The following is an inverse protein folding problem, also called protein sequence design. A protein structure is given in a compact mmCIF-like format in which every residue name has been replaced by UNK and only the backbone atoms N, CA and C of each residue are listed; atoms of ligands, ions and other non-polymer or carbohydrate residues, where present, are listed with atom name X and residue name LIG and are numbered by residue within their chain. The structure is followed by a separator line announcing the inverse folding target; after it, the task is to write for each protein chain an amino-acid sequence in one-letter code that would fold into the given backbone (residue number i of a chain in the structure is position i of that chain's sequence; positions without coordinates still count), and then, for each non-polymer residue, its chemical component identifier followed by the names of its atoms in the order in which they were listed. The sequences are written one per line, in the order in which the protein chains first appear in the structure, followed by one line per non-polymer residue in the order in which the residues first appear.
data_IF_079315142784
#
_entry.id   IF_079315142784
#
_cell.length_a   1.000
_cell.length_b   1.000
_cell.length_c   1.000
_cell.angle_alpha   90.00
_cell.angle_beta   90.00
_cell.angle_gamma   90.00
#
_symmetry.space_group_name_H-M   'P 1'
#
loop_
_entity.id
_entity.type
_entity.pdbx_description
1 polymer ?
#
# COMPACT_ATOMS: atom_id res chain seq x y z
N UNK A 1 -26.20 2.93 2.92
CA UNK A 1 -25.53 3.80 3.68
C UNK A 1 -25.03 3.62 4.25
N UNK A 2 -23.71 3.94 4.52
CA UNK A 2 -22.55 3.63 5.18
C UNK A 2 -22.27 4.36 6.27
N UNK A 3 -22.56 3.79 7.41
CA UNK A 3 -23.08 3.71 8.93
C UNK A 3 -22.05 4.79 9.93
N UNK A 4 -21.85 6.04 9.29
CA UNK A 4 -21.19 6.94 10.36
C UNK A 4 -19.21 6.95 9.73
N UNK A 5 -18.99 6.67 8.87
CA UNK A 5 -17.70 6.93 8.23
C UNK A 5 -17.74 6.13 6.42
N UNK A 6 -16.81 6.78 6.00
CA UNK A 6 -16.68 6.61 4.53
C UNK A 6 -16.09 5.18 4.23
N UNK A 7 -16.45 4.37 2.99
CA UNK A 7 -16.50 3.08 2.29
C UNK A 7 -14.95 3.36 2.29
N UNK A 8 -13.69 2.71 2.86
CA UNK A 8 -12.55 2.27 2.28
C UNK A 8 -12.26 0.60 1.61
N UNK A 9 -12.15 0.97 0.68
CA UNK A 9 -11.51 -0.10 -0.75
C UNK A 9 -10.37 0.15 -0.99
N UNK A 10 -9.63 -1.21 -0.37
CA UNK A 10 -8.12 -1.23 -0.76
C UNK A 10 -7.88 -1.81 -1.56
N UNK A 11 -6.87 -1.93 -3.13
CA UNK A 11 -6.69 -2.36 -3.61
C UNK A 11 -4.92 -3.49 -3.60
N UNK A 12 -4.88 -4.60 -3.44
CA UNK A 12 -3.55 -5.00 -3.11
C UNK A 12 -3.07 -6.36 -3.95
N UNK A 13 -2.12 -6.56 -3.40
CA UNK A 13 -1.78 -7.93 -4.58
C UNK A 13 -0.39 -8.08 -3.82
N UNK A 14 0.11 -9.94 -3.46
CA UNK A 14 1.37 -10.66 -3.04
C UNK A 14 2.40 -9.92 -3.59
N UNK A 15 2.38 -9.17 -4.61
CA UNK A 15 3.59 -8.72 -5.37
C UNK A 15 3.37 -7.42 -6.54
N UNK A 16 4.46 -6.99 -7.09
CA UNK A 16 4.48 -5.77 -8.16
C UNK A 16 3.67 -6.44 -9.70
N UNK A 17 3.39 -5.42 -10.44
CA UNK A 17 3.05 -6.02 -11.94
C UNK A 17 1.89 -6.85 -12.00
N UNK A 18 0.92 -7.04 -10.43
CA UNK A 18 -0.03 -7.96 -10.89
C UNK A 18 -1.65 -7.57 -12.14
N UNK A 19 -1.22 -5.86 -12.05
CA UNK A 19 -2.48 -4.94 -12.99
C UNK A 19 -3.02 -4.61 -11.23
N UNK A 20 -2.73 -4.13 -10.18
CA UNK A 20 -3.10 -3.70 -9.08
C UNK A 20 -3.56 -1.59 -9.67
N UNK A 21 -2.94 -1.24 -9.97
CA UNK A 21 -3.08 0.24 -10.43
C UNK A 21 -3.95 0.26 -11.40
N UNK A 22 -3.80 -0.76 -12.25
CA UNK A 22 -5.02 -1.01 -13.52
C UNK A 22 -6.61 -1.02 -13.06
N UNK A 23 -6.52 -1.98 -12.11
CA UNK A 23 -7.59 -1.84 -11.33
C UNK A 23 -8.14 -1.39 -10.13
N UNK A 24 -7.13 -0.50 -9.28
CA UNK A 24 -7.66 0.60 -8.55
C UNK A 24 -8.45 2.20 -9.44
N UNK A 25 -7.34 2.39 -10.45
CA UNK A 25 -7.75 3.44 -11.41
C UNK A 25 -8.77 3.20 -12.00
N UNK A 26 -8.90 1.89 -12.92
CA UNK A 26 -10.41 1.51 -13.66
C UNK A 26 -11.90 1.98 -12.81
N UNK A 27 -11.48 1.24 -11.75
CA UNK A 27 -12.91 1.43 -10.09
C UNK A 27 -13.00 2.67 -10.23
N UNK A 28 -12.07 3.84 -9.41
CA UNK A 28 -12.12 4.76 -9.53
C UNK A 28 -13.08 5.68 -10.39
N UNK A 29 -12.50 5.44 -11.53
CA UNK A 29 -13.19 6.16 -12.69
C UNK A 29 -14.76 5.70 -12.86
N UNK A 30 -14.39 4.19 -12.60
CA UNK A 30 -16.18 3.47 -12.68
C UNK A 30 -16.94 4.49 -12.11
N UNK A 31 -16.59 4.17 -10.52
CA UNK A 31 -17.25 4.72 -9.61
C UNK A 31 -17.66 6.36 -9.72
N UNK A 32 -16.80 7.40 -9.49
CA UNK A 32 -16.76 8.42 -10.50
C UNK A 32 -18.09 8.62 -11.55
N UNK A 33 -17.94 7.57 -12.48
CA UNK A 33 -19.10 7.74 -13.49
C UNK A 33 -20.46 7.38 -13.34
N UNK A 34 -20.35 6.38 -12.25
CA UNK A 34 -21.88 6.03 -11.46
C UNK A 34 -22.47 7.06 -10.82
N UNK A 35 -21.70 8.09 -10.47
CA UNK A 35 -22.20 9.74 -9.96
C UNK A 35 -21.76 9.30 -8.27
N UNK A 36 -20.83 8.15 -7.63
CA UNK A 36 -20.10 8.53 -6.10
C UNK A 36 -19.31 9.11 -5.92
N UNK A 37 -19.61 9.41 -4.59
CA UNK A 37 -18.24 10.93 -4.47
C UNK A 37 -16.99 10.41 -3.57
N UNK A 38 -16.01 10.28 -4.83
CA UNK A 38 -14.50 9.81 -4.90
C UNK A 38 -13.68 10.12 -3.86
N UNK A 39 -12.81 10.00 -3.21
CA UNK A 39 -11.67 9.84 -2.62
C UNK A 39 -10.67 8.89 -3.35
N UNK A 40 -10.04 9.48 -4.13
CA UNK A 40 -8.49 8.27 -5.02
C UNK A 40 -7.34 8.88 -3.92
N UNK A 41 -6.74 7.94 -3.66
CA UNK A 41 -5.52 7.85 -2.58
C UNK A 41 -4.48 6.31 -2.92
N UNK A 42 -3.22 7.11 -3.08
CA UNK A 42 -2.23 6.15 -3.82
C UNK A 42 -1.51 6.07 -2.49
N UNK A 43 -1.22 4.93 -1.94
CA UNK A 43 -0.36 4.62 -1.17
C UNK A 43 1.35 3.61 -1.20
N UNK A 44 1.33 3.53 -2.86
CA UNK A 44 3.05 3.21 -3.36
C UNK A 44 3.52 4.13 -3.37
N UNK A 45 4.31 5.12 -2.15
CA UNK A 45 4.57 6.12 -2.26
C UNK A 45 6.57 5.91 -3.19
N UNK A 46 7.09 4.84 -3.38
CA UNK A 46 8.20 4.20 -4.03
C UNK A 46 7.75 4.54 -5.35
N UNK A 47 6.55 4.24 -5.97
CA UNK A 47 5.84 4.33 -7.17
C UNK A 47 4.96 4.85 -7.38
N UNK A 48 4.79 6.24 -7.19
CA UNK A 48 3.00 6.71 -7.22
C UNK A 48 2.65 6.66 -8.90
N UNK A 49 1.88 6.33 -9.05
CA UNK A 49 0.92 6.57 -10.43
C UNK A 49 0.07 7.08 -10.65
N UNK A 50 -1.17 6.76 -9.82
CA UNK A 50 -2.07 7.16 -9.78
C UNK A 50 -2.57 8.85 -10.29
N UNK A 51 -1.76 9.66 -9.83
CA UNK A 51 -1.73 11.06 -10.08
C UNK A 51 -1.50 10.99 -11.61
N UNK A 52 -0.71 10.45 -12.47
CA UNK A 52 -0.84 10.51 -13.27
C UNK A 52 -1.26 10.16 -14.41
N UNK A 53 -2.15 8.70 -13.91
CA UNK A 53 -3.09 8.26 -14.88
C UNK A 53 -4.51 9.37 -14.62
N UNK A 54 -4.65 10.06 -13.59
CA UNK A 54 -5.86 10.85 -13.80
C UNK A 54 -5.44 12.46 -13.72
N UNK A 55 -4.36 12.82 -14.61
CA UNK A 55 -3.57 14.10 -15.00
C UNK A 55 -3.70 15.15 -14.03
N UNK A 56 -2.93 15.03 -13.00
CA UNK A 56 -2.81 15.63 -11.62
C UNK A 56 -1.89 16.94 -12.51
N UNK A 57 -2.29 18.04 -12.70
CA UNK A 57 -1.37 19.28 -12.63
C UNK A 57 -0.71 19.96 -11.92
N UNK A 58 -1.76 19.91 -10.90
CA UNK A 58 -0.66 20.53 -9.45
C UNK A 58 -1.46 20.11 -8.26
N UNK A 59 -0.69 20.10 -7.25
CA UNK A 59 -1.16 19.72 -5.70
C UNK A 59 -1.57 20.96 -5.04
N UNK A 60 -2.80 21.38 -4.34
CA UNK A 60 -3.61 21.93 -3.72
C UNK A 60 -2.91 22.26 -2.43
N UNK A 61 -2.11 20.63 -1.91
CA UNK A 61 -1.12 20.81 -0.59
C UNK A 61 -0.26 19.67 -0.98
N UNK A 62 0.85 20.28 -0.34
CA UNK A 62 1.68 19.44 -0.03
C UNK A 62 2.62 19.49 1.06
N UNK A 63 2.65 18.31 1.97
CA UNK A 63 3.17 18.60 3.55
C UNK A 63 4.05 17.63 3.58
N UNK A 64 5.31 18.54 4.12
CA UNK A 64 6.65 17.45 4.23
C UNK A 64 6.56 16.48 5.48
N UNK A 65 6.72 14.69 5.17
CA UNK A 65 6.43 13.72 5.63
C UNK A 65 8.35 13.55 6.84
N UNK A 66 7.82 13.82 8.00
CA UNK A 66 9.91 13.67 8.45
C UNK A 66 9.12 12.77 10.24
N UNK A 67 9.24 11.92 9.77
CA UNK A 67 8.44 10.78 11.52
C UNK A 67 10.26 9.92 11.12
N UNK A 68 11.28 10.57 10.69
CA UNK A 68 12.45 10.12 11.03
C UNK A 68 13.47 10.96 11.51
N UNK A 69 14.45 10.43 12.38
CA UNK A 69 15.45 10.81 12.84
C UNK A 69 16.85 10.53 12.45
N UNK A 70 17.78 11.30 12.10
CA UNK A 70 19.15 10.79 11.78
C UNK A 70 19.88 11.20 13.41
N UNK A 71 21.43 10.72 13.52
CA UNK A 71 21.94 11.69 15.13
C UNK A 71 23.09 12.36 13.90
N UNK A 72 23.30 13.63 15.02
CA UNK A 72 24.28 14.58 14.49
C UNK A 72 25.26 15.26 15.26
N UNK A 73 26.57 14.93 15.25
CA UNK A 73 27.58 15.30 15.75
C UNK A 73 27.61 16.55 16.18
N UNK A 74 27.34 17.54 17.81
CA UNK A 74 28.25 18.11 17.82
C UNK A 74 29.73 18.61 18.41
N UNK A 75 30.43 18.59 17.10
CA UNK A 75 32.00 19.00 17.39
C UNK A 75 32.38 19.74 18.34
N UNK A 76 31.85 21.01 19.00
CA UNK A 76 32.29 21.52 19.86
C UNK A 76 32.24 20.29 21.41
N UNK A 77 31.64 19.57 21.27
CA UNK A 77 31.73 18.37 22.52
C UNK A 77 32.24 17.14 22.41
N UNK A 78 32.94 16.96 20.84
CA UNK A 78 33.27 15.84 20.60
C UNK A 78 34.69 15.51 20.91
N UNK A 79 35.18 14.40 21.25
CA UNK A 79 36.52 14.93 22.11
C UNK A 79 37.38 13.27 21.33
N UNK A 80 36.98 12.99 20.14
CA UNK A 80 37.22 12.35 18.96
C UNK A 80 37.23 10.77 19.96
N UNK A 81 36.29 10.26 20.90
CA UNK A 81 36.70 9.63 21.59
C UNK A 81 36.92 7.65 21.17
N UNK A 82 35.94 7.78 19.95
CA UNK A 82 34.98 6.56 18.89
C UNK A 82 33.91 5.71 19.35
N UNK A 83 33.38 5.94 20.87
CA UNK A 83 32.96 5.01 21.18
C UNK A 83 31.59 4.89 20.18
N UNK A 84 31.10 6.03 19.76
CA UNK A 84 29.79 5.68 18.80
C UNK A 84 30.25 5.39 17.36
N UNK A 85 31.39 4.92 17.04
CA UNK A 85 31.17 4.09 15.86
C UNK A 85 31.40 2.42 16.30
N UNK A 86 32.05 2.06 17.60
CA UNK A 86 31.97 0.80 18.30
C UNK A 86 30.14 0.19 18.19
N UNK A 87 29.92 1.23 18.30
CA UNK A 87 27.95 1.08 19.16
C UNK A 87 27.28 0.86 18.17
N UNK A 88 27.84 1.55 16.65
CA UNK A 88 26.57 1.50 15.69
C UNK A 88 26.47 0.42 14.54
N UNK A 89 25.43 -0.57 14.78
CA UNK A 89 25.44 -1.52 14.29
C UNK A 89 24.79 -1.74 12.98
N UNK A 90 24.93 -0.23 12.11
CA UNK A 90 24.50 -0.02 10.89
C UNK A 90 26.13 0.44 9.43
N UNK A 91 26.77 0.65 10.98
CA UNK A 91 27.86 1.10 10.16
C UNK A 91 27.66 2.92 9.71
N UNK A 92 27.08 3.33 9.95
CA UNK A 92 26.73 4.72 9.64
C UNK A 92 27.84 5.78 10.12
N UNK A 93 29.07 5.40 10.76
CA UNK A 93 29.65 6.35 11.53
C UNK A 93 31.12 6.34 10.83
N UNK A 94 31.93 7.00 10.23
CA UNK A 94 33.14 6.87 9.11
C UNK A 94 33.94 8.41 10.07
N UNK A 95 34.86 7.83 9.69
CA UNK A 95 36.38 9.16 9.70
C UNK A 95 36.59 9.89 8.01
N UNK A 96 35.97 10.88 8.08
CA UNK A 96 36.35 11.48 6.99
C UNK A 96 36.91 12.96 7.47
N UNK A 97 38.20 13.54 6.99
CA UNK A 97 38.83 15.06 7.13
C UNK A 97 39.41 14.61 8.61
N UNK A 98 39.62 13.20 9.11
CA UNK A 98 40.07 13.65 10.94
C UNK A 98 39.04 13.64 11.72
N UNK A 99 37.72 13.52 11.20
CA UNK A 99 36.62 13.35 12.20
C UNK A 99 35.43 12.72 11.89
N UNK A 100 34.37 12.51 12.73
CA UNK A 100 33.87 11.16 13.08
C UNK A 100 32.40 12.01 12.14
N UNK A 101 32.14 11.41 11.00
CA UNK A 101 31.31 12.07 10.09
C UNK A 101 29.76 10.65 9.90
N UNK A 102 28.25 10.77 10.64
CA UNK A 102 27.80 10.27 9.99
C UNK A 102 26.79 10.23 8.86
N UNK A 103 27.03 9.32 7.94
CA UNK A 103 26.32 9.10 6.80
C UNK A 103 24.52 9.28 7.34
N UNK A 104 24.13 10.09 6.53
CA UNK A 104 22.78 10.38 6.70
C UNK A 104 21.90 9.15 6.07
N UNK A 105 22.48 8.96 4.82
CA UNK A 105 21.38 7.80 3.94
C UNK A 105 21.52 6.30 4.86
N UNK A 106 22.84 6.28 5.83
CA UNK A 106 22.55 5.09 5.88
C UNK A 106 22.49 4.66 7.52
N UNK A 107 22.05 6.20 8.19
CA UNK A 107 21.77 6.16 10.20
C UNK A 107 20.09 6.14 9.62
N UNK A 108 19.90 4.95 10.53
CA UNK A 108 18.78 4.92 11.19
C UNK A 108 18.14 5.28 12.23
N UNK A 109 18.99 6.59 12.82
CA UNK A 109 18.71 7.21 13.89
C UNK A 109 17.89 6.61 15.42
N UNK A 110 18.71 5.19 15.45
CA UNK A 110 18.31 4.25 16.80
C UNK A 110 18.50 4.79 17.82
N UNK A 111 19.94 6.01 17.99
CA UNK A 111 20.23 6.53 18.75
C UNK A 111 20.71 6.01 19.97
N UNK A 112 21.78 4.55 19.38
CA UNK A 112 22.52 4.20 20.50
C UNK A 112 23.99 4.08 20.18
N UNK A 113 24.27 5.24 19.35
CA UNK A 113 25.50 6.22 19.69
C UNK A 113 25.30 7.72 20.32
N UNK A 114 24.11 8.12 20.36
CA UNK A 114 23.80 9.26 21.03
C UNK A 114 23.54 8.58 22.66
N UNK A 115 23.24 7.28 23.02
CA UNK A 115 23.09 6.77 24.47
C UNK A 115 24.72 6.05 24.88
N UNK A 116 25.56 5.94 24.23
CA UNK A 116 27.03 6.09 24.32
C UNK A 116 27.64 6.83 24.55
N UNK A 117 27.48 7.65 24.09
CA UNK A 117 28.65 9.15 23.91
C UNK A 117 28.76 9.70 25.22
N UNK A 118 29.79 9.73 25.86
CA UNK A 118 30.02 10.22 27.07
C UNK A 118 30.13 11.67 27.20
N UNK A 119 30.46 12.57 26.34
CA UNK A 119 30.33 13.85 26.12
C UNK A 119 29.41 14.45 25.92
N UNK A 120 27.99 13.71 25.26
CA UNK A 120 26.62 14.03 25.24
C UNK A 120 26.81 14.89 23.71
N UNK A 121 27.65 14.69 23.00
CA UNK A 121 28.00 15.54 21.84
C UNK A 121 26.71 14.70 20.56
N UNK A 122 26.32 14.32 20.59
CA UNK A 122 25.61 13.38 19.15
C UNK A 122 23.86 13.95 20.22
N UNK A 123 23.06 14.15 19.21
CA UNK A 123 21.82 14.42 19.07
C UNK A 123 21.12 14.09 18.19
N UNK A 124 19.73 13.95 18.23
CA UNK A 124 19.01 13.38 17.12
C UNK A 124 17.89 14.92 16.31
N UNK A 125 18.46 14.86 15.37
CA UNK A 125 18.22 15.92 14.40
C UNK A 125 16.46 15.29 13.35
N UNK A 126 15.54 15.25 13.58
CA UNK A 126 14.29 14.95 12.70
C UNK A 126 14.61 15.30 11.03
N UNK A 127 14.44 14.85 10.14
CA UNK A 127 14.78 15.03 8.85
C UNK A 127 13.61 14.26 8.22
N UNK A 128 12.72 15.21 7.12
CA UNK A 128 12.26 15.02 5.93
C UNK A 128 12.25 13.46 5.22
N UNK A 129 11.51 12.87 4.51
CA UNK A 129 11.80 11.44 4.46
C UNK A 129 10.39 11.43 3.13
N UNK A 130 9.49 12.04 3.06
CA UNK A 130 8.39 12.28 1.88
C UNK A 130 7.78 13.32 1.80
N UNK A 131 6.88 12.91 0.81
CA UNK A 131 5.43 14.43 1.05
C UNK A 131 4.35 13.74 1.24
N UNK A 132 3.40 13.81 1.40
CA UNK A 132 2.26 13.52 1.41
C UNK A 132 1.57 15.27 0.78
N UNK A 133 1.12 14.64 -0.40
CA UNK A 133 0.41 15.75 -1.30
C UNK A 133 -1.75 15.33 -1.66
N UNK A 134 -1.95 16.59 -1.38
CA UNK A 134 -3.52 16.39 -1.60
C UNK A 134 -3.62 17.76 -3.10
N UNK A 135 -4.38 16.76 -3.91
CA UNK A 135 -4.21 17.79 -5.21
C UNK A 135 -6.09 17.13 -6.12
N UNK A 136 -6.49 17.77 -7.13
CA UNK A 136 -7.61 17.44 -7.95
C UNK A 136 -7.38 17.04 -8.93
N UNK A 137 -7.84 15.68 -9.44
CA UNK A 137 -8.03 14.86 -10.42
C UNK A 137 -8.96 15.77 -12.03
N UNK A 138 -8.40 15.81 -13.15
CA UNK A 138 -8.90 16.36 -14.27
C UNK A 138 -10.45 16.20 -14.57
N UNK A 139 -10.74 15.13 -13.31
CA UNK A 139 -12.11 14.62 -13.39
C UNK A 139 -13.04 15.74 -11.99
N UNK A 140 -12.31 16.61 -11.27
CA UNK A 140 -12.16 16.87 -10.27
C UNK A 140 -12.54 16.36 -9.01
N UNK A 141 -12.51 15.13 -8.82
CA UNK A 141 -12.42 14.51 -7.58
C UNK A 141 -11.26 14.42 -6.66
N UNK A 142 -11.22 14.92 -5.32
CA UNK A 142 -10.09 14.79 -4.68
C UNK A 142 -8.97 13.68 -4.99
N UNK A 143 -7.50 13.42 -4.79
CA UNK A 143 -6.73 12.59 -4.67
C UNK A 143 -5.72 13.05 -3.52
N UNK A 144 -5.32 11.85 -2.94
CA UNK A 144 -4.25 12.28 -1.93
C UNK A 144 -2.98 11.01 -2.59
N UNK A 145 -1.80 11.19 -2.77
CA UNK A 145 -0.58 10.64 -2.86
C UNK A 145 0.61 10.68 -1.76
N UNK A 146 1.31 9.81 -2.20
CA UNK A 146 2.67 10.40 -1.24
C UNK A 146 3.96 10.09 -2.16
N UNK A 147 5.22 10.52 -2.22
CA UNK A 147 6.27 10.21 -2.76
C UNK A 147 7.55 10.01 -1.55
N UNK A 148 7.91 8.95 -1.25
CA UNK A 148 9.50 8.73 -0.47
C UNK A 148 10.73 9.90 -0.94
N UNK A 149 11.51 9.82 -0.38
CA UNK A 149 12.98 10.06 -1.00
C UNK A 149 13.68 8.96 -1.73
N UNK A 150 14.51 9.22 -2.65
CA UNK A 150 15.29 8.48 -3.02
C UNK A 150 16.07 7.52 -1.99
N UNK A 151 16.31 6.27 -1.78
CA UNK A 151 17.25 5.61 -0.94
C UNK A 151 16.57 5.47 0.35
N UNK A 152 15.42 5.77 0.66
CA UNK A 152 14.88 5.44 2.27
C UNK A 152 13.35 4.69 1.85
N UNK A 153 13.71 3.77 2.48
CA UNK A 153 12.15 2.81 2.95
C UNK A 153 11.44 3.50 2.71
N UNK A 154 10.14 3.22 2.53
CA UNK A 154 8.78 3.14 2.70
C UNK A 154 8.27 2.92 3.85
N UNK A 155 7.77 3.45 4.43
CA UNK A 155 7.45 3.02 6.20
C UNK A 155 5.65 3.05 6.05
N UNK A 156 5.29 2.27 6.92
CA UNK A 156 3.81 1.80 6.92
C UNK A 156 2.94 3.22 7.56
N UNK A 157 4.12 3.74 7.99
CA UNK A 157 3.06 5.37 8.58
C UNK A 157 2.90 6.34 7.62
N UNK A 158 3.89 6.48 6.60
CA UNK A 158 3.44 7.16 5.38
C UNK A 158 2.01 6.63 4.72
N UNK A 159 1.96 5.36 4.64
CA UNK A 159 0.70 4.87 4.11
C UNK A 159 -0.51 5.19 5.17
N UNK A 160 -0.12 5.60 6.16
CA UNK A 160 -0.98 5.55 7.13
C UNK A 160 -1.62 6.84 7.46
N UNK A 161 -0.77 8.11 6.87
CA UNK A 161 -0.52 9.80 6.21
C UNK A 161 -1.70 9.93 5.27
N UNK A 162 -1.57 8.62 4.27
CA UNK A 162 -1.71 9.42 2.96
C UNK A 162 -3.70 8.71 3.52
N UNK A 163 -3.73 7.59 3.89
CA UNK A 163 -5.12 7.45 4.55
C UNK A 163 -5.76 8.73 5.64
N UNK A 164 -5.28 9.00 6.77
CA UNK A 164 -5.36 10.17 7.36
C UNK A 164 -6.12 11.25 6.54
N UNK A 165 -5.28 11.60 5.52
CA UNK A 165 -5.34 12.73 4.69
C UNK A 165 -6.38 12.40 3.91
N UNK A 166 -7.09 11.33 3.43
CA UNK A 166 -7.93 10.76 2.77
C UNK A 166 -9.01 10.79 3.15
N UNK A 167 -9.28 10.38 4.32
CA UNK A 167 -10.44 10.39 5.61
C UNK A 167 -10.75 11.92 5.69
N UNK A 168 -9.95 12.72 5.92
CA UNK A 168 -10.40 13.99 6.43
C UNK A 168 -11.15 14.68 5.44
N UNK A 169 -10.74 13.98 3.92
CA UNK A 169 -11.38 14.81 2.87
C UNK A 169 -12.35 13.97 2.67
N UNK A 170 -12.84 12.77 2.89
CA UNK A 170 -13.79 12.21 2.45
C UNK A 170 -15.48 12.48 3.40
N UNK A 171 -16.64 13.03 2.75
CA UNK A 171 -17.83 12.64 3.54
C UNK A 171 -17.94 11.42 4.15
N UNK A 172 -19.17 11.06 4.74
CA UNK A 172 -19.30 10.11 5.46
C UNK A 172 -20.64 9.27 3.92
N UNK A 173 -20.48 9.77 3.09
CA UNK A 173 -20.99 8.60 1.74
C UNK A 173 -20.06 8.74 0.85
N UNK A 174 -18.66 8.96 0.71
CA UNK A 174 -17.60 9.14 -0.16
C UNK A 174 -17.20 7.53 0.02
N UNK A 175 -16.59 6.97 -1.04
CA UNK A 175 -15.64 5.80 -1.41
C UNK A 175 -14.16 6.40 -1.56
N UNK A 176 -13.44 5.53 -0.22
CA UNK A 176 -12.07 6.01 -0.35
C UNK A 176 -11.53 4.96 -1.26
N UNK A 177 -10.74 4.80 -2.25
CA UNK A 177 -10.11 3.67 -3.23
C UNK A 177 -9.00 3.59 -2.79
N UNK A 178 -7.83 3.19 -2.19
CA UNK A 178 -7.10 2.96 -2.19
C UNK A 178 -5.89 1.66 -2.56
N UNK A 179 -4.84 2.64 -3.36
CA UNK A 179 -4.12 1.59 -4.62
C UNK A 179 -2.86 1.30 -3.04
N UNK A 180 -2.80 0.32 -3.05
CA UNK A 180 -1.62 -0.47 -2.13
C UNK A 180 0.02 -0.55 -2.65
N UNK A 181 0.92 -0.41 -1.95
CA UNK A 181 2.12 -0.56 -2.46
C UNK A 181 1.61 -2.77 -2.92
N UNK A 182 2.87 -2.73 -3.14
CA UNK A 182 3.04 -4.85 -3.50
C UNK A 182 3.61 -5.13 -2.71
N UNK A 183 3.31 -6.42 -2.33
CA UNK A 183 3.84 -7.17 -1.88
C UNK A 183 3.39 -7.44 -0.07
N UNK A 184 3.75 -7.73 1.10
CA UNK A 184 3.23 -7.91 2.42
C UNK A 184 3.80 -7.39 3.68
N UNK A 185 4.55 -6.44 3.15
CA UNK A 185 5.10 -5.38 3.70
C UNK A 185 4.44 -4.28 5.09
N UNK A 186 4.93 -3.50 5.73
CA UNK A 186 4.32 -2.83 6.58
C UNK A 186 3.25 -1.40 5.84
N UNK A 187 4.10 -1.78 4.79
CA UNK A 187 2.74 -0.71 3.82
C UNK A 187 1.62 -1.22 3.74
N UNK A 188 1.50 -2.96 3.46
CA UNK A 188 0.15 -3.10 3.39
C UNK A 188 -0.56 -3.14 4.63
N UNK A 189 0.47 -3.70 5.27
CA UNK A 189 -0.30 -3.83 6.98
C UNK A 189 -0.84 -2.35 7.27
N UNK A 190 -0.40 -1.17 6.94
CA UNK A 190 -0.97 -0.20 7.09
C UNK A 190 -2.09 0.55 6.22
N UNK A 191 -2.10 -0.33 4.72
CA UNK A 191 -3.32 -0.28 4.13
C UNK A 191 -4.26 -0.89 4.58
N UNK A 192 -4.24 -1.98 5.00
CA UNK A 192 -5.66 -2.69 5.68
C UNK A 192 -6.01 -2.56 7.56
N UNK A 193 -5.32 -1.42 7.73
CA UNK A 193 -5.49 -1.48 8.88
C UNK A 193 -6.67 -0.37 8.77
N UNK A 194 -8.03 -0.96 9.62
CA UNK A 194 -8.91 -0.26 9.43
C UNK A 194 -10.01 0.00 7.86
N UNK A 195 -9.87 -0.35 7.22
CA UNK A 195 -10.25 -0.64 5.53
C UNK A 195 -11.56 -1.37 5.67
N UNK A 196 -12.46 -1.26 4.81
CA UNK A 196 -13.62 -1.49 5.01
C UNK A 196 -13.70 -3.05 4.62
N UNK A 197 -13.10 -3.30 2.97
CA UNK A 197 -12.42 -4.41 2.28
C UNK A 197 -11.77 -4.36 1.48
N UNK A 198 -10.70 -5.36 1.35
CA UNK A 198 -9.62 -5.59 0.21
C UNK A 198 -10.43 -6.42 -1.03
N UNK A 199 -9.86 -5.58 -2.22
CA UNK A 199 -9.91 -5.77 -3.46
C UNK A 199 -8.43 -7.01 -3.64
N UNK A 200 -8.46 -7.92 -3.77
CA UNK A 200 -7.35 -8.78 -3.84
C UNK A 200 -6.79 -8.74 -5.31
N UNK A 201 -5.62 -8.54 -5.92
CA UNK A 201 -5.51 -8.58 -7.56
C UNK A 201 -4.42 -9.95 -7.72
N UNK A 202 -5.08 -11.11 -7.90
CA UNK A 202 -3.69 -12.51 -8.64
C UNK A 202 -3.61 -12.24 -10.17
N UNK A 203 -2.32 -13.03 -10.46
CA UNK A 203 -2.61 -13.99 -11.25
C UNK A 203 -2.59 -15.24 -11.65
N UNK A 204 -2.61 -16.09 -12.64
CA UNK A 204 -2.87 -17.62 -12.52
C UNK A 204 -1.63 -18.12 -12.94
N UNK A 205 -0.38 -18.09 -11.13
CA UNK A 205 0.85 -18.48 -12.04
C UNK A 205 0.69 -19.50 -10.07
N UNK A 206 2.10 -20.31 -10.41
CA UNK A 206 2.44 -20.73 -8.63
C UNK A 206 2.75 -19.64 -8.06
N UNK A 207 3.59 -19.04 -8.39
CA UNK A 207 3.94 -17.56 -7.57
C UNK A 207 2.47 -16.54 -7.19
N UNK A 208 1.91 -16.34 -8.09
CA UNK A 208 0.96 -15.44 -8.17
C UNK A 208 -0.06 -15.84 -7.12
N UNK A 209 -0.26 -17.28 -6.52
CA UNK A 209 -1.15 -17.94 -5.54
C UNK A 209 -0.53 -18.12 -4.26
N UNK A 210 0.71 -18.36 -4.84
CA UNK A 210 1.48 -18.75 -2.69
C UNK A 210 1.29 -16.71 -2.78
N UNK A 211 1.59 -15.71 -3.41
CA UNK A 211 1.42 -14.38 -2.86
C UNK A 211 0.18 -13.82 -2.73
N UNK A 212 -1.12 -14.41 -3.21
CA UNK A 212 -2.30 -14.14 -2.54
C UNK A 212 -3.02 -15.18 -1.56
N UNK A 213 -2.33 -15.86 -1.45
CA UNK A 213 -1.98 -16.57 0.10
C UNK A 213 -1.61 -15.81 1.60
N UNK A 214 -0.39 -15.62 0.89
CA UNK A 214 -0.13 -14.51 1.99
C UNK A 214 -0.70 -12.89 2.04
N UNK A 215 -0.92 -12.36 1.15
CA UNK A 215 -1.64 -11.43 1.29
C UNK A 215 -3.19 -11.10 2.09
N UNK A 216 -3.63 -12.29 1.74
CA UNK A 216 -4.89 -12.75 2.30
C UNK A 216 -4.74 -13.15 3.78
N UNK A 217 -3.79 -13.80 4.17
CA UNK A 217 -3.53 -14.01 5.92
C UNK A 217 -3.42 -12.44 6.49
N UNK A 218 -2.29 -11.89 6.08
CA UNK A 218 -2.84 -10.28 6.41
C UNK A 218 -4.05 -9.80 6.35
N UNK A 219 -5.50 -9.70 5.49
CA UNK A 219 -6.22 -9.24 5.10
C UNK A 219 -7.27 -10.31 6.88
N UNK A 220 -7.19 -11.22 6.78
CA UNK A 220 -7.54 -12.31 7.66
C UNK A 220 -7.13 -11.70 9.31
N UNK A 221 -6.21 -11.95 9.44
CA UNK A 221 -5.55 -10.87 10.63
C UNK A 221 -6.12 -9.80 10.96
N UNK A 222 -6.63 -8.92 9.83
CA UNK A 222 -6.74 -7.64 10.46
C UNK A 222 -8.56 -7.74 10.52
N UNK A 223 -9.02 -9.10 10.23
CA UNK A 223 -10.54 -9.22 10.18
C UNK A 223 -11.29 -8.50 9.12
N UNK A 224 -10.51 -7.97 7.76
CA UNK A 224 -11.16 -7.58 6.74
C UNK A 224 -11.67 -8.26 5.67
N UNK A 225 -12.76 -8.60 5.09
CA UNK A 225 -13.07 -9.15 4.35
C UNK A 225 -12.89 -8.81 2.99
N UNK A 226 -12.59 -9.88 2.33
CA UNK A 226 -12.09 -10.03 0.97
C UNK A 226 -12.77 -9.94 -0.29
N UNK A 227 -12.41 -9.64 -1.24
CA UNK A 227 -12.87 -9.76 -2.86
C UNK A 227 -11.44 -10.50 -3.72
N UNK A 228 -11.98 -11.18 -4.99
CA UNK A 228 -10.82 -11.60 -5.52
C UNK A 228 -11.28 -11.03 -7.15
N UNK A 229 -9.78 -10.51 -7.76
CA UNK A 229 -9.97 -10.66 -9.27
C UNK A 229 -8.59 -11.10 -9.69
N UNK A 230 -8.99 -12.16 -10.54
CA UNK A 230 -7.80 -12.94 -11.20
C UNK A 230 -7.56 -11.95 -12.67
N UNK A 231 -6.54 -11.59 -12.47
CA UNK A 231 -5.92 -10.83 -14.16
C UNK A 231 -5.21 -11.85 -14.52
N UNK A 232 -4.68 -11.68 -15.90
CA UNK A 232 -3.70 -12.20 -16.82
C UNK A 232 -4.80 -13.20 -17.24
N UNK A 233 -6.16 -13.68 -16.71
CA UNK A 233 -6.32 -15.09 -16.68
C UNK A 233 -6.32 -16.18 -17.70
N UNK A 234 -5.98 -15.79 -19.22
CA UNK A 234 -5.76 -16.98 -20.04
C UNK A 234 -4.28 -17.06 -19.79
N UNK A 235 -3.17 -17.05 -18.94
CA UNK A 235 -1.96 -17.36 -18.90
C UNK A 235 -1.61 -18.49 -18.31
N UNK A 236 -2.90 -19.66 -17.68
CA UNK A 236 -2.77 -20.60 -17.33
C UNK A 236 -4.31 -20.61 -16.26
N UNK A 237 -4.97 -21.47 -17.08
CA UNK A 237 -6.24 -22.03 -16.67
C UNK A 237 -6.11 -22.96 -15.48
N UNK A 238 -5.69 -23.63 -15.67
CA UNK A 238 -5.28 -24.87 -14.39
C UNK A 238 -4.93 -24.22 -13.17
N UNK A 239 -3.68 -22.89 -13.21
CA UNK A 239 -3.81 -21.88 -11.65
C UNK A 239 -4.86 -21.02 -11.57
N UNK A 240 -5.64 -20.63 -12.67
CA UNK A 240 -6.75 -19.60 -12.38
C UNK A 240 -7.97 -20.51 -11.85
N UNK A 241 -7.84 -22.25 -12.05
CA UNK A 241 -9.12 -22.86 -11.22
C UNK A 241 -8.42 -22.75 -9.81
N UNK A 242 -7.12 -22.96 -9.70
CA UNK A 242 -6.72 -23.38 -8.32
C UNK A 242 -6.55 -22.05 -7.15
N UNK A 243 -6.61 -21.29 -8.31
CA UNK A 243 -7.13 -19.86 -7.13
C UNK A 243 -8.07 -19.30 -6.44
N UNK A 244 -9.13 -19.97 -7.84
CA UNK A 244 -10.67 -20.01 -7.58
C UNK A 244 -10.92 -20.62 -6.64
N UNK A 245 -10.44 -21.92 -6.17
CA UNK A 245 -10.65 -22.66 -5.69
C UNK A 245 -10.17 -22.46 -3.85
N UNK A 246 -9.23 -22.10 -4.30
CA UNK A 246 -8.58 -21.20 -2.55
C UNK A 246 -9.59 -20.27 -2.53
N UNK A 247 -9.78 -19.16 -2.97
CA UNK A 247 -11.10 -18.17 -2.84
C UNK A 247 -12.28 -18.87 -2.14
N UNK A 248 -12.73 -19.85 -2.88
CA UNK A 248 -13.95 -20.84 -2.06
C UNK A 248 -13.66 -21.10 -0.82
N UNK A 249 -12.74 -21.94 -0.93
CA UNK A 249 -12.39 -22.54 0.62
C UNK A 249 -11.44 -21.28 1.79
N UNK A 250 -11.64 -20.07 1.45
CA UNK A 250 -11.42 -18.79 2.49
C UNK A 250 -12.68 -18.05 2.38
N UNK A 251 -13.77 -18.34 1.54
CA UNK A 251 -14.93 -17.29 1.73
C UNK A 251 -14.61 -16.06 1.17
N UNK A 252 -13.38 -15.99 0.31
CA UNK A 252 -13.25 -14.58 -0.64
C UNK A 252 -14.04 -14.56 -1.84
N UNK A 253 -14.86 -13.67 -2.39
CA UNK A 253 -15.90 -13.26 -3.01
C UNK A 253 -14.88 -13.04 -4.53
N UNK A 254 -15.42 -14.12 -4.74
CA UNK A 254 -14.79 -14.35 -6.71
C UNK A 254 -14.97 -12.94 -7.27
N UNK A 255 -15.02 -12.20 -7.71
CA UNK A 255 -15.68 -10.81 -8.55
C UNK A 255 -15.58 -11.02 -10.07
N UNK A 256 -14.64 -11.97 -10.79
CA UNK A 256 -14.68 -12.15 -11.82
C UNK A 256 -12.69 -12.44 -12.56
N UNK A 257 -12.51 -12.61 -13.64
CA UNK A 257 -11.11 -12.65 -14.26
C UNK A 257 -11.03 -11.89 -15.60
N UNK A 258 -9.67 -10.64 -15.51
CA UNK A 258 -9.58 -10.32 -16.60
C UNK A 258 -9.06 -10.83 -17.95
N UNK A 259 -8.80 -10.93 -18.95
CA UNK A 259 -8.03 -11.58 -20.08
C UNK A 259 -6.39 -10.66 -20.04
N UNK A 260 -5.51 -11.50 -20.60
CA UNK A 260 -4.13 -10.34 -20.77
C UNK A 260 -4.82 -9.61 -21.99
N UNK A 261 -4.69 -8.31 -22.05
CA UNK A 261 -4.92 -7.09 -23.52
C UNK A 261 -3.57 -6.53 -22.75
N UNK A 262 -3.24 -6.54 -24.84
CA UNK A 262 -2.10 -5.42 -24.89
C UNK A 262 -2.13 -4.01 -24.43
N UNK A 263 -3.63 -3.67 -24.95
CA UNK A 263 -3.98 -2.41 -24.78
C UNK A 263 -3.64 -1.34 -22.99
N UNK A 264 -3.65 -2.94 -22.32
CA UNK A 264 -3.89 -1.91 -21.07
C UNK A 264 -1.52 -1.68 -20.53
N UNK A 265 -1.06 -1.69 -21.06
CA UNK A 265 0.27 -1.43 -21.09
C UNK A 265 0.16 -0.16 -21.95
N UNK A 266 -0.49 -0.03 -23.07
CA UNK A 266 -0.33 0.85 -23.77
C UNK A 266 -1.57 2.39 -22.96
N UNK A 267 -2.32 1.99 -22.10
CA UNK A 267 -2.94 2.86 -21.55
C UNK A 267 -2.08 3.37 -20.28
N UNK A 268 -1.15 2.63 -19.58
CA UNK A 268 -0.87 3.15 -18.77
C UNK A 268 0.50 4.29 -19.47
N UNK A 269 1.33 3.82 -20.56
CA UNK A 269 2.20 4.86 -21.46
C UNK A 269 1.71 5.88 -21.67
N UNK A 270 0.34 5.96 -22.30
CA UNK A 270 -0.61 7.44 -22.23
C UNK A 270 -1.14 7.98 -21.23
N UNK A 271 -1.05 7.15 -19.65
CA UNK A 271 -1.19 8.04 -18.37
C UNK A 271 -2.74 7.95 -18.37
N UNK A 272 -3.63 6.87 -18.84
CA UNK A 272 -5.14 6.71 -18.85
C UNK A 272 -5.75 5.52 -17.90
N UNK A 273 -6.45 5.66 -17.52
CA UNK A 273 -7.20 3.85 -17.29
C UNK A 273 -7.83 3.56 -18.47
N UNK A 274 -7.57 2.09 -18.36
CA UNK A 274 -7.67 1.39 -20.13
C UNK A 274 -8.94 1.73 -20.00
N UNK A 275 -10.26 1.67 -19.09
CA UNK A 275 -11.40 1.66 -19.36
C UNK A 275 -12.13 3.03 -20.09
N UNK A 276 -11.32 3.96 -19.58
CA UNK A 276 -11.10 5.55 -20.36
C UNK A 276 -10.10 4.84 -21.77
N UNK A 277 -9.15 4.84 -21.98
CA UNK A 277 -8.25 5.02 -23.18
C UNK A 277 -8.73 3.56 -24.45
N UNK A 278 -9.21 2.34 -23.82
CA UNK A 278 -9.97 1.57 -24.98
C UNK A 278 -11.11 0.96 -24.10
N UNK A 279 -12.38 1.62 -24.27
CA UNK A 279 -13.71 1.43 -23.78
C UNK A 279 -14.30 -0.36 -23.92
N UNK A 280 -13.88 -0.45 -25.53
CA UNK A 280 -14.40 -1.76 -26.45
C UNK A 280 -13.09 -2.64 -26.31
N UNK A 281 -11.82 -2.38 -25.40
CA UNK A 281 -10.99 -3.80 -25.28
C UNK A 281 -11.09 -4.81 -24.46
N UNK A 282 -10.89 -5.89 -24.61
CA UNK A 282 -11.15 -7.29 -23.91
C UNK A 282 -10.89 -7.08 -22.29
N UNK A 283 -9.90 -6.36 -21.36
CA UNK A 283 -9.95 -6.23 -20.55
C UNK A 283 -10.99 -5.08 -20.05
N UNK A 284 -11.39 -4.25 -20.55
CA UNK A 284 -11.98 -3.01 -20.18
C UNK A 284 -13.29 -3.30 -20.16
N UNK A 285 -13.82 -4.49 -20.72
CA UNK A 285 -15.34 -4.91 -21.23
C UNK A 285 -15.27 -5.59 -19.65
N UNK A 286 -14.30 -6.34 -18.94
CA UNK A 286 -13.94 -7.65 -18.06
C UNK A 286 -14.11 -6.63 -16.76
N UNK A 287 -13.17 -5.56 -17.00
CA UNK A 287 -13.27 -4.79 -15.83
C UNK A 287 -14.32 -3.79 -15.62
N UNK A 288 -15.37 -3.64 -16.58
CA UNK A 288 -16.67 -3.42 -16.36
C UNK A 288 -17.67 -4.27 -15.81
N UNK A 289 -17.53 -5.14 -16.41
CA UNK A 289 -18.64 -6.36 -15.75
C UNK A 289 -18.32 -6.34 -14.07
N UNK A 290 -16.66 -6.77 -14.41
CA UNK A 290 -16.52 -7.10 -12.51
C UNK A 290 -17.06 -5.83 -11.82
N UNK A 291 -17.21 -4.49 -12.05
CA UNK A 291 -17.15 -3.08 -11.15
C UNK A 291 -18.91 -3.15 -11.30
N UNK A 292 -19.63 -3.79 -12.12
CA UNK A 292 -20.92 -3.86 -12.31
C UNK A 292 -21.68 -4.51 -10.52
N UNK A 293 -20.47 -5.65 -10.47
CA UNK A 293 -20.92 -6.67 -9.82
C UNK A 293 -20.09 -6.20 -8.15
N UNK A 294 -19.37 -5.26 -7.91
CA UNK A 294 -18.75 -4.67 -7.02
C UNK A 294 -19.32 -3.32 -6.59
N UNK A 295 -20.30 -2.83 -7.07
CA UNK A 295 -21.10 -2.16 -7.08
C UNK A 295 -22.97 -2.72 -6.81
N UNK A 296 -23.53 -3.38 -7.30
CA UNK A 296 -24.71 -3.92 -7.00
C UNK A 296 -24.36 -5.02 -5.89
N UNK A 297 -23.30 -5.94 -5.97
CA UNK A 297 -23.23 -6.85 -4.65
C UNK A 297 -22.35 -6.46 -3.44
N UNK A 298 -21.44 -5.25 -3.72
CA UNK A 298 -21.01 -5.39 -2.21
C UNK A 298 -21.45 -3.71 -1.96
N UNK A 299 -20.96 -2.74 -2.75
CA UNK A 299 -21.32 -1.44 -2.63
C UNK A 299 -23.00 -0.99 -2.05
N UNK A 300 -23.50 -1.36 -2.76
CA UNK A 300 -25.12 -1.50 -2.05
C UNK A 300 -25.68 -1.83 -1.08
N UNK A 301 -24.96 -3.03 -0.58
CA UNK A 301 -25.66 -3.80 0.64
C UNK A 301 -24.20 -4.51 1.01
N UNK A 302 -23.57 -3.35 1.55
CA UNK A 302 -22.51 -3.48 2.23
C UNK A 302 -22.11 -4.48 3.32
N UNK A 303 -23.11 -4.29 4.07
CA UNK A 303 -23.38 -4.79 5.56
C UNK A 303 -23.79 -6.37 5.40
N UNK A 304 -24.27 -6.56 4.39
CA UNK A 304 -25.15 -7.87 4.50
C UNK A 304 -24.04 -8.72 3.35
N UNK A 305 -23.25 -8.14 2.62
CA UNK A 305 -21.97 -8.46 2.16
C UNK A 305 -20.84 -8.69 2.96
N UNK A 306 -20.30 -7.90 4.02
CA UNK A 306 -19.52 -7.83 4.94
C UNK A 306 -19.23 -8.99 5.97
N UNK A 307 -21.09 -8.92 6.36
CA UNK A 307 -21.42 -10.54 6.68
C UNK A 307 -21.48 -11.70 6.46
N UNK A 308 -21.67 -12.52 5.07
CA UNK A 308 -21.37 -13.24 4.09
C UNK A 308 -20.10 -13.31 4.08
N UNK A 309 -18.80 -12.53 3.98
CA UNK A 309 -17.72 -12.93 3.71
C UNK A 309 -17.00 -12.77 4.78
N UNK A 310 -17.22 -12.52 5.77
CA UNK A 310 -16.19 -12.29 7.41
C UNK A 310 -15.00 -13.74 7.27
N UNK A 311 -13.56 -12.95 7.01
CA UNK A 311 -12.84 -13.86 7.12
C UNK A 311 -12.96 -15.20 8.29
N UNK A 312 -12.05 -16.42 8.15
CA UNK A 312 -12.27 -17.24 8.92
C UNK A 312 -11.25 -16.20 9.99
N UNK A 313 -11.52 -17.09 11.46
CA UNK A 313 -10.29 -16.58 12.62
C UNK A 313 -8.73 -16.75 11.93
N UNK A 314 -8.12 -16.00 12.22
CA UNK A 314 -6.21 -16.52 11.92
C UNK A 314 -6.50 -17.29 13.13
N UNK A 315 -5.74 -18.54 12.42
CA UNK A 315 -5.09 -19.58 13.37
C UNK A 315 -4.30 -18.72 14.46
N UNK A 316 -4.81 -19.06 15.43
CA UNK A 316 -4.10 -18.58 16.75
C UNK A 316 -2.52 -18.90 16.73
N UNK A 317 -1.44 -17.97 16.29
CA UNK A 317 -0.42 -18.20 17.12
C UNK A 317 0.19 -18.68 18.30
N UNK A 318 -0.02 -20.04 17.91
CA UNK A 318 0.49 -20.44 19.46
C UNK A 318 1.93 -20.01 19.26
N UNK A 319 2.90 -19.40 19.88
CA UNK A 319 4.34 -19.18 20.08
C UNK A 319 4.61 -20.43 20.54
N UNK A 320 5.71 -21.05 19.96
CA UNK A 320 6.68 -22.15 20.36
C UNK A 320 7.52 -22.17 21.76
N UNK A 321 6.62 -21.97 22.76
CA UNK A 321 7.84 -22.24 24.00
C UNK A 321 9.03 -22.72 24.07
N UNK A 322 9.75 -22.51 23.74
CA UNK A 322 11.20 -22.78 23.89
C UNK A 322 11.40 -22.96 25.17
N UNK A 323 11.27 -24.47 25.80
CA UNK A 323 11.65 -24.21 26.97
C UNK A 323 13.27 -24.42 27.17
N UNK A 324 13.63 -23.79 28.22
CA UNK A 324 15.68 -23.44 28.46
C UNK A 324 16.05 -24.63 28.32
N UNK A 325 16.86 -24.84 27.51
CA UNK A 325 17.53 -26.30 27.47
C UNK A 325 16.85 -27.27 26.08
N UNK A 326 16.38 -26.99 25.37
CA UNK A 326 15.98 -27.37 24.01
C UNK A 326 16.26 -26.80 22.53
N UNK A 327 17.67 -26.87 22.96
CA UNK A 327 18.36 -25.91 21.54
C UNK A 327 18.24 -27.34 20.39
N UNK A 328 17.56 -27.33 19.50
CA UNK A 328 18.15 -28.36 18.57
C UNK A 328 19.00 -27.94 17.46
#
# INVERSE_FOLDING_TARGET
MFLGAPLEIVVASGKGGTGKSTVSSSLILYLYRKGYKIVAADADAEAPNLHLLFNVSSWDRVDEYSDAYIAEIDYSRCDMCGECVNVCPFDAIKIVDGKYFIDPTICEGCSTCSLACPRKAIRRRRVVRGRVMVGRTEYSFPIVSASIEPGRPNSGKLVTEVKNRAREIAGRESIIVLDAAAGIGCQVISAFTGASLAILVAEPTPAGLSNLIRVHEIAKHFNLPSALIINKSDLDEDYAEKIIRYAEEENIDFLGAIPYDNTVPLSMTYMRPVIEFSPDSPASKALMKIFDVVEKRIIRDFDRWRRAHKPSKPSIYRPILIKPGEII
#
